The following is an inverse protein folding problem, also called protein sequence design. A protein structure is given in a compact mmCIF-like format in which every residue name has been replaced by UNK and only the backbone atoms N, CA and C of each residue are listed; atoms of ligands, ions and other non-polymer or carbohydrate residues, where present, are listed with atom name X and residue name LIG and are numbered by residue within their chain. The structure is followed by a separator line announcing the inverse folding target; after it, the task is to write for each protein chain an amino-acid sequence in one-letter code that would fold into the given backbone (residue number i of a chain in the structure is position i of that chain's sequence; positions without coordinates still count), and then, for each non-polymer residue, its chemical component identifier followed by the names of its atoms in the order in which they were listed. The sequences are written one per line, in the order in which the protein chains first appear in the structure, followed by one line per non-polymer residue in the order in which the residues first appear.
data_IF_385135929449
#
_entry.id   IF_385135929449
#
_cell.length_a   1.000
_cell.length_b   1.000
_cell.length_c   1.000
_cell.angle_alpha   90.00
_cell.angle_beta   90.00
_cell.angle_gamma   90.00
#
_symmetry.space_group_name_H-M   'P 1'
#
loop_
_entity.id
_entity.type
_entity.pdbx_description
1 polymer ?
#
# COMPACT_ATOMS: atom_id res chain seq x y z
N UNK A 1 -9.46 -3.14 4.92
CA UNK A 1 -8.04 -2.11 5.51
C UNK A 1 -7.91 -2.41 7.24
N UNK A 2 -8.42 -2.88 8.09
CA UNK A 2 -8.24 -3.15 9.63
C UNK A 2 -6.79 -4.32 9.91
N UNK A 3 -7.58 -5.35 9.09
CA UNK A 3 -6.64 -6.31 8.81
C UNK A 3 -5.29 -6.35 8.33
N UNK A 4 -5.01 -5.66 7.58
CA UNK A 4 -3.90 -5.34 6.81
C UNK A 4 -3.10 -4.49 7.48
N UNK A 5 -3.30 -3.53 8.72
CA UNK A 5 -2.60 -2.97 9.49
C UNK A 5 -2.80 -3.55 10.65
N UNK A 6 -3.35 -4.79 10.82
CA UNK A 6 -2.95 -5.95 11.83
C UNK A 6 -2.15 -6.66 11.43
N UNK A 7 -1.57 -7.26 10.06
CA UNK A 7 -0.89 -7.53 9.87
C UNK A 7 0.23 -7.08 9.18
N UNK A 8 0.51 -5.89 9.39
CA UNK A 8 1.41 -5.27 9.58
C UNK A 8 2.12 -5.12 8.27
N UNK A 9 0.63 -5.17 6.65
CA UNK A 9 1.10 -4.84 5.12
C UNK A 9 0.77 -2.87 4.91
N UNK A 10 0.44 -2.25 6.11
CA UNK A 10 -0.50 -1.22 6.08
C UNK A 10 0.10 -0.35 7.12
N UNK A 11 0.07 0.83 7.60
CA UNK A 11 0.53 1.24 8.62
C UNK A 11 -0.31 2.63 8.55
N UNK A 12 -0.86 3.29 10.34
CA UNK A 12 -1.33 4.59 10.64
C UNK A 12 -0.40 5.45 10.39
N UNK A 13 -0.56 6.53 9.56
CA UNK A 13 0.30 8.08 9.46
C UNK A 13 -0.36 8.62 9.94
N UNK A 14 -0.98 8.91 10.84
CA UNK A 14 -1.76 10.49 11.40
C UNK A 14 -1.91 10.46 13.11
N UNK A 15 -2.26 11.48 13.31
CA UNK A 15 -2.25 11.62 14.77
C UNK A 15 -4.15 11.41 14.77
N UNK A 16 -4.51 11.15 15.65
CA UNK A 16 -6.00 11.44 15.80
C UNK A 16 -6.49 12.47 16.22
N UNK A 17 -5.74 13.36 16.31
CA UNK A 17 -5.86 15.01 16.44
C UNK A 17 -6.16 15.56 15.31
N UNK A 18 -6.32 15.07 14.03
CA UNK A 18 -6.56 16.21 12.07
C UNK A 18 -7.69 15.44 12.34
N UNK A 19 -8.18 17.02 11.68
CA UNK A 19 -9.63 17.33 10.86
C UNK A 19 -9.46 15.93 9.56
N UNK A 20 -8.65 15.71 9.03
CA UNK A 20 -8.53 15.01 7.83
C UNK A 20 -8.55 13.40 8.58
N UNK A 21 -9.25 12.77 7.29
CA UNK A 21 -9.35 11.23 7.58
C UNK A 21 -8.30 10.17 8.11
N UNK A 22 -8.18 9.47 8.65
CA UNK A 22 -7.02 8.64 8.72
C UNK A 22 -6.38 8.16 7.63
N UNK A 23 -4.68 8.69 7.35
CA UNK A 23 -4.09 8.42 6.55
C UNK A 23 -3.30 7.16 6.84
N UNK A 24 -2.79 6.30 6.03
CA UNK A 24 -1.73 5.23 6.04
C UNK A 24 -1.10 5.14 5.00
N UNK A 25 0.12 4.59 5.43
CA UNK A 25 1.39 4.33 4.46
C UNK A 25 1.56 2.41 4.22
N UNK A 26 1.75 2.15 2.87
CA UNK A 26 2.50 1.07 2.78
C UNK A 26 3.82 0.72 3.33
N UNK A 27 3.75 -0.74 3.95
CA UNK A 27 5.00 -0.96 4.04
C UNK A 27 5.65 -2.23 4.00
N UNK A 28 5.01 -2.87 2.58
CA UNK A 28 5.27 -3.87 1.94
C UNK A 28 6.70 -3.10 0.99
N UNK A 29 7.66 -4.11 0.24
CA UNK A 29 8.30 -3.49 -0.86
C UNK A 29 7.68 -3.78 -2.25
N UNK A 30 8.36 -3.25 -3.21
CA UNK A 30 7.64 -3.15 -5.09
C UNK A 30 7.58 -4.69 -5.02
N UNK A 31 8.78 -5.88 -4.71
CA UNK A 31 8.63 -7.14 -4.98
C UNK A 31 7.48 -7.72 -4.59
N UNK A 32 7.10 -7.38 -3.25
CA UNK A 32 5.67 -8.06 -2.82
C UNK A 32 4.68 -7.97 -3.33
N UNK A 33 4.06 -6.60 -3.78
CA UNK A 33 3.22 -5.77 -4.38
C UNK A 33 3.09 -6.63 -6.24
N UNK A 34 4.12 -6.71 -6.46
CA UNK A 34 4.82 -7.25 -7.85
C UNK A 34 3.89 -8.60 -7.89
N UNK A 35 4.48 -9.66 -6.85
CA UNK A 35 3.70 -10.80 -6.52
C UNK A 35 2.46 -10.89 -6.73
N UNK A 36 2.04 -10.28 -5.51
CA UNK A 36 0.14 -10.43 -5.85
C UNK A 36 -0.21 -9.88 -6.93
N UNK A 37 0.86 -8.82 -7.57
CA UNK A 37 -0.25 -8.28 -8.79
C UNK A 37 -0.09 -9.22 -10.09
N UNK A 38 0.92 -10.45 -10.17
CA UNK A 38 0.77 -11.25 -10.73
C UNK A 38 -0.59 -12.41 -10.44
N UNK A 39 -0.61 -12.31 -9.36
CA UNK A 39 -1.55 -13.65 -9.36
C UNK A 39 -2.65 -13.30 -9.23
N UNK A 40 -3.40 -11.67 -9.73
CA UNK A 40 -4.34 -11.36 -10.34
C UNK A 40 -4.56 -10.86 -11.67
N UNK A 41 -3.57 -11.28 -12.70
CA UNK A 41 -3.25 -10.70 -13.81
C UNK A 41 -3.10 -9.08 -14.10
N UNK A 42 -2.41 -8.85 -13.13
CA UNK A 42 -2.40 -6.81 -13.10
C UNK A 42 -1.03 -6.63 -13.36
N UNK A 43 -0.90 -5.58 -13.88
CA UNK A 43 0.45 -4.93 -14.30
C UNK A 43 1.08 -3.48 -14.06
N UNK A 44 0.90 -3.95 -12.68
CA UNK A 44 1.63 -2.48 -11.87
C UNK A 44 2.39 -1.67 -12.01
N UNK A 45 3.38 -2.24 -12.89
CA UNK A 45 4.41 -0.95 -13.19
C UNK A 45 3.92 0.05 -14.47
N UNK A 46 2.91 -0.31 -15.12
CA UNK A 46 2.23 0.76 -15.69
C UNK A 46 2.23 1.91 -15.31
N UNK A 47 1.77 2.02 -13.85
CA UNK A 47 1.07 2.85 -12.98
C UNK A 47 2.07 3.71 -11.90
N UNK A 48 3.44 2.87 -12.71
CA UNK A 48 4.61 3.67 -11.82
C UNK A 48 4.91 4.90 -12.65
N UNK A 49 5.47 5.89 -11.79
CA UNK A 49 6.22 7.13 -12.86
C UNK A 49 7.72 7.16 -13.14
N UNK A 50 8.41 6.23 -12.68
CA UNK A 50 10.10 5.69 -12.55
C UNK A 50 10.18 5.42 -13.75
N UNK A 51 9.12 4.76 -14.33
CA UNK A 51 9.54 3.09 -15.05
C UNK A 51 8.44 3.47 -16.09
N UNK A 52 8.73 4.50 -16.68
CA UNK A 52 8.47 4.87 -17.78
C UNK A 52 9.19 5.77 -19.09
#
# INVERSE_FOLDING_TARGET
ITSLVTLQLLTLVGHDDQLDGPKYKCTVSLDFIRAIARTVNFDIIKYLYDFL
#
